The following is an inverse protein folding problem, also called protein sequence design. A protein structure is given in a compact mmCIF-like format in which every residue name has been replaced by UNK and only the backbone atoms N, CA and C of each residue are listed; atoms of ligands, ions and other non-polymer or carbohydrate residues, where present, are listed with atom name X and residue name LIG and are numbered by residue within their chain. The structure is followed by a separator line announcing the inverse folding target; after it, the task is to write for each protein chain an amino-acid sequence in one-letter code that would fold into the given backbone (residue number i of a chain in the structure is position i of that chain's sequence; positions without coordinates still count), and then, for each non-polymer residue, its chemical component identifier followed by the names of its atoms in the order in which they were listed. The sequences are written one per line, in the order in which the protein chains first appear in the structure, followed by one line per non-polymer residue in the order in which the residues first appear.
data_IF_307794486088
#
_entry.id   IF_307794486088
#
_cell.length_a   1.000
_cell.length_b   1.000
_cell.length_c   1.000
_cell.angle_alpha   90.00
_cell.angle_beta   90.00
_cell.angle_gamma   90.00
#
_symmetry.space_group_name_H-M   'P 1'
#
loop_
_entity.id
_entity.type
_entity.pdbx_description
1 polymer ?
#
# COMPACT_ATOMS: atom_id res chain seq x y z
N UNK A 1 29.80 41.64 0.20
CA UNK A 1 30.41 40.60 1.21
C UNK A 1 29.83 39.99 2.08
N UNK A 2 28.54 40.87 2.38
CA UNK A 2 28.07 39.90 3.77
C UNK A 2 27.18 38.88 3.00
N UNK A 3 26.56 38.90 2.10
CA UNK A 3 25.67 38.18 1.44
C UNK A 3 26.53 36.66 1.55
N UNK A 4 27.58 36.79 1.06
CA UNK A 4 28.84 35.31 0.95
C UNK A 4 28.81 35.02 2.09
N UNK A 5 28.80 35.46 2.97
CA UNK A 5 29.04 34.63 4.18
C UNK A 5 28.20 34.17 4.93
N UNK A 6 26.85 34.77 4.49
CA UNK A 6 25.66 34.12 4.69
C UNK A 6 25.69 32.39 4.08
N UNK A 7 26.10 32.45 2.65
CA UNK A 7 25.93 31.37 2.14
C UNK A 7 27.17 30.72 2.60
N UNK A 8 28.36 30.88 3.12
CA UNK A 8 29.11 30.03 3.83
C UNK A 8 28.03 29.45 4.91
N UNK A 9 27.87 30.32 5.58
CA UNK A 9 27.36 29.94 7.01
C UNK A 9 26.36 28.77 6.77
N UNK A 10 25.24 28.82 5.95
CA UNK A 10 24.50 27.97 5.74
C UNK A 10 24.72 26.81 5.32
N UNK A 11 25.53 26.58 4.63
CA UNK A 11 26.02 25.38 4.02
C UNK A 11 27.07 24.98 5.27
N UNK A 12 27.85 25.62 6.28
CA UNK A 12 28.62 24.86 7.15
C UNK A 12 27.81 24.42 8.14
N UNK A 13 26.53 24.96 8.16
CA UNK A 13 25.77 24.45 9.07
C UNK A 13 24.84 23.16 8.97
N UNK A 14 24.20 23.07 7.53
CA UNK A 14 23.92 21.62 6.77
C UNK A 14 25.24 20.89 6.74
N UNK A 15 26.41 20.92 6.82
CA UNK A 15 27.50 19.90 6.43
C UNK A 15 27.49 19.58 8.16
N UNK A 16 27.35 20.42 8.98
CA UNK A 16 27.72 20.23 10.59
C UNK A 16 26.21 19.20 10.98
N UNK A 17 25.03 19.64 10.39
CA UNK A 17 23.88 18.53 10.78
C UNK A 17 23.61 17.50 9.84
N UNK A 18 24.73 17.40 8.90
CA UNK A 18 24.58 15.88 8.13
C UNK A 18 25.47 15.07 8.58
N UNK A 19 26.51 15.27 9.15
CA UNK A 19 26.98 14.59 9.67
C UNK A 19 26.25 13.83 11.73
N UNK A 20 25.69 15.01 12.16
CA UNK A 20 24.79 14.57 13.17
C UNK A 20 23.41 13.82 12.90
N UNK A 21 22.28 14.16 11.64
CA UNK A 21 21.52 13.56 11.34
C UNK A 21 21.77 13.08 9.78
N UNK A 22 22.25 12.14 9.56
CA UNK A 22 22.19 11.71 8.12
C UNK A 22 20.71 11.77 7.62
N UNK A 23 20.47 11.88 6.38
CA UNK A 23 19.72 11.69 5.64
C UNK A 23 19.65 10.57 5.16
N UNK A 24 20.84 9.71 4.56
CA UNK A 24 20.76 8.33 4.31
C UNK A 24 20.52 7.21 4.80
N UNK A 25 19.33 6.48 4.63
CA UNK A 25 19.17 5.03 5.25
C UNK A 25 19.76 4.67 4.83
N UNK A 26 20.92 4.05 5.63
CA UNK A 26 21.65 2.68 6.05
C UNK A 26 21.00 1.11 5.89
N UNK A 27 21.22 0.25 4.75
CA UNK A 27 20.82 -0.91 4.78
C UNK A 27 22.03 -1.90 5.03
N UNK A 28 22.12 -2.64 5.97
CA UNK A 28 20.59 -3.72 6.59
C UNK A 28 20.98 -2.92 7.90
N UNK A 29 22.08 -1.96 8.12
CA UNK A 29 21.79 -1.22 9.51
C UNK A 29 21.55 -0.24 9.75
N UNK A 30 20.74 0.25 11.23
CA UNK A 30 20.42 0.96 11.49
C UNK A 30 21.42 1.50 12.69
N UNK A 31 22.19 2.33 12.45
CA UNK A 31 23.12 3.01 13.74
C UNK A 31 24.18 4.10 13.39
N UNK A 32 24.68 4.77 14.41
CA UNK A 32 25.52 5.53 13.98
C UNK A 32 26.47 4.76 13.62
N UNK A 33 27.88 6.06 13.25
CA UNK A 33 28.80 5.41 12.68
C UNK A 33 30.13 4.18 14.26
N UNK A 34 29.59 4.31 15.18
CA UNK A 34 30.13 3.95 16.45
C UNK A 34 29.04 2.71 16.92
N UNK A 35 27.94 2.81 16.31
CA UNK A 35 27.21 1.80 16.85
C UNK A 35 26.31 0.67 15.33
N UNK A 36 26.77 -0.38 15.25
CA UNK A 36 26.14 -0.93 14.32
C UNK A 36 24.99 -2.14 15.29
N UNK A 37 23.89 -1.83 15.48
CA UNK A 37 23.04 -2.64 15.76
C UNK A 37 22.29 -3.07 14.08
N UNK A 38 22.16 -3.89 14.32
CA UNK A 38 21.69 -5.07 13.61
C UNK A 38 20.21 -5.02 13.67
N UNK A 39 19.79 -4.12 13.52
CA UNK A 39 17.62 -3.97 13.74
C UNK A 39 17.96 -3.40 11.77
N UNK A 40 16.49 -4.71 11.36
CA UNK A 40 16.27 -4.46 9.85
C UNK A 40 15.81 -2.92 9.61
N UNK A 41 16.32 -2.15 9.14
CA UNK A 41 16.00 -1.22 8.69
C UNK A 41 14.52 -0.67 8.36
N UNK A 42 13.46 -0.16 9.15
CA UNK A 42 11.88 0.14 9.23
C UNK A 42 11.87 0.64 7.78
N UNK A 43 10.90 -0.04 6.77
CA UNK A 43 10.25 -0.13 5.87
C UNK A 43 9.25 1.58 6.13
N UNK A 44 9.36 2.15 4.79
CA UNK A 44 8.29 3.47 4.84
C UNK A 44 7.14 2.49 4.83
N UNK A 45 6.25 3.16 5.49
CA UNK A 45 4.46 2.94 5.31
C UNK A 45 3.74 2.84 3.95
N UNK A 46 4.42 3.66 3.17
CA UNK A 46 3.49 3.87 1.63
C UNK A 46 4.99 3.16 0.80
N UNK A 47 5.86 2.32 1.34
CA UNK A 47 6.43 1.95 0.57
C UNK A 47 5.85 0.49 0.16
N UNK A 48 5.83 0.53 -1.61
CA UNK A 48 5.58 -0.40 -2.79
C UNK A 48 6.56 -1.38 -2.99
N UNK A 49 6.43 -2.97 -1.87
CA UNK A 49 6.98 -3.79 -2.36
C UNK A 49 6.43 -5.00 -2.99
N UNK A 50 6.77 -6.24 -2.71
CA UNK A 50 5.88 -7.14 -3.67
C UNK A 50 4.74 -7.59 -3.25
N UNK A 51 3.94 -7.62 -4.81
CA UNK A 51 2.48 -8.12 -4.46
C UNK A 51 2.79 -9.35 -3.37
N UNK A 52 1.40 -9.44 -2.45
CA UNK A 52 0.92 -10.31 -1.94
C UNK A 52 -0.82 -9.91 -2.10
N UNK A 53 -1.33 -11.32 -1.55
CA UNK A 53 -2.90 -11.45 -1.92
C UNK A 53 -3.15 -11.72 0.06
N UNK A 54 -4.41 -11.24 -0.01
CA UNK A 54 -5.33 -10.45 1.14
C UNK A 54 -5.82 -11.77 1.62
N UNK A 55 -6.19 -12.03 3.05
CA UNK A 55 -6.74 -12.96 3.37
C UNK A 55 -8.06 -12.20 3.99
N UNK A 56 -9.28 -13.01 4.42
CA UNK A 56 -10.45 -13.01 5.30
C UNK A 56 -10.17 -14.02 6.42
N UNK A 57 -9.93 -12.85 7.08
CA UNK A 57 -10.22 -13.79 8.62
C UNK A 57 -11.23 -14.20 9.55
N UNK A 58 -12.54 -13.73 8.98
CA UNK A 58 -14.05 -13.64 9.24
C UNK A 58 -14.22 -14.64 8.89
N UNK A 59 -14.11 -15.47 7.63
CA UNK A 59 -14.74 -16.24 6.76
C UNK A 59 -13.56 -17.43 6.42
N UNK A 60 -12.14 -17.14 6.72
CA UNK A 60 -10.84 -18.52 6.50
C UNK A 60 -10.86 -18.13 4.77
N UNK A 61 -11.56 -17.48 4.17
CA UNK A 61 -10.82 -17.35 2.96
C UNK A 61 -10.15 -16.48 2.17
N UNK A 62 -9.40 -16.55 1.23
CA UNK A 62 -9.12 -15.49 0.01
C UNK A 62 -9.48 -14.48 -0.44
N UNK A 63 -9.72 -13.36 -0.23
CA UNK A 63 -10.55 -11.97 -0.70
C UNK A 63 -10.57 -12.39 -2.12
N UNK A 64 -9.80 -12.92 -3.21
CA UNK A 64 -9.53 -13.35 -4.53
C UNK A 64 -10.56 -14.42 -4.69
N UNK A 65 -10.89 -13.64 -5.56
CA UNK A 65 -12.26 -14.62 -6.60
C UNK A 65 -11.89 -14.85 -7.69
N UNK A 66 -10.73 -14.87 -8.28
CA UNK A 66 -10.24 -15.33 -9.35
C UNK A 66 -10.60 -14.74 -10.48
N UNK A 67 -11.16 -13.20 -10.34
CA UNK A 67 -12.21 -12.61 -11.46
C UNK A 67 -10.94 -11.87 -13.16
N UNK A 68 -10.24 -12.08 -12.72
CA UNK A 68 -8.70 -11.86 -13.41
C UNK A 68 -8.90 -10.91 -14.28
N UNK A 69 -9.45 -9.54 -13.49
CA UNK A 69 -9.35 -8.09 -13.92
C UNK A 69 -7.90 -7.63 -13.73
N UNK A 70 -6.92 -8.02 -12.55
CA UNK A 70 -5.63 -7.52 -12.88
C UNK A 70 -4.69 -8.56 -13.68
N UNK A 71 -4.87 -9.86 -14.03
CA UNK A 71 -3.78 -10.19 -15.06
C UNK A 71 -4.04 -9.45 -16.54
N UNK A 72 -5.68 -8.90 -16.79
CA UNK A 72 -5.52 -8.74 -18.21
C UNK A 72 -5.26 -6.95 -17.97
N UNK A 73 -5.18 -6.80 -16.97
CA UNK A 73 -4.08 -5.20 -17.00
C UNK A 73 -2.98 -5.18 -16.70
N UNK A 74 -2.44 -6.25 -16.23
CA UNK A 74 -1.03 -6.60 -16.08
C UNK A 74 -0.23 -6.13 -17.28
N UNK A 75 0.72 -5.19 -17.22
CA UNK A 75 1.42 -4.79 -18.36
C UNK A 75 2.85 -5.76 -18.96
N UNK A 76 3.50 -6.43 -18.24
CA UNK A 76 4.19 -7.29 -18.49
C UNK A 76 3.42 -8.42 -18.47
N UNK A 77 2.29 -8.87 -17.99
CA UNK A 77 1.50 -10.10 -18.06
C UNK A 77 2.46 -11.74 -17.44
N UNK A 78 2.73 -10.52 -16.09
CA UNK A 78 3.48 -12.23 -14.72
C UNK A 78 2.61 -12.68 -14.28
N UNK A 79 1.34 -12.48 -14.68
CA UNK A 79 0.63 -13.53 -13.40
C UNK A 79 -0.82 -14.31 -14.51
N UNK A 80 -0.73 -15.69 -13.60
CA UNK A 80 -1.62 -16.34 -13.85
C UNK A 80 -2.58 -16.59 -12.78
N UNK A 81 -3.77 -16.94 -13.02
CA UNK A 81 -4.74 -17.49 -12.19
C UNK A 81 -6.28 -18.46 -12.62
N UNK A 82 -6.11 -19.11 -11.66
CA UNK A 82 -7.83 -20.50 -12.24
C UNK A 82 -8.56 -19.81 -10.95
N UNK A 83 -9.90 -20.19 -11.33
CA UNK A 83 -10.95 -19.96 -10.34
C UNK A 83 -11.91 -21.40 -9.93
N UNK A 84 -11.99 -21.60 -8.78
CA UNK A 84 -13.20 -22.42 -8.56
C UNK A 84 -14.61 -22.34 -8.09
N UNK A 85 -15.27 -23.07 -7.84
CA UNK A 85 -16.27 -22.91 -7.09
C UNK A 85 -16.36 -23.02 -5.89
N UNK A 86 -16.88 -21.89 -4.85
CA UNK A 86 -16.21 -21.71 -3.46
C UNK A 86 -17.02 -23.17 -2.83
N UNK A 87 -16.51 -23.74 -1.97
CA UNK A 87 -16.51 -25.06 -1.27
C UNK A 87 -17.71 -24.22 -0.07
N UNK A 88 -17.20 -22.94 0.71
CA UNK A 88 -17.60 -22.57 1.47
C UNK A 88 -18.94 -21.96 1.60
N UNK A 89 -19.27 -21.30 0.32
CA UNK A 89 -20.68 -21.07 -0.32
C UNK A 89 -21.43 -22.85 0.20
N UNK A 90 -21.22 -23.46 -0.19
CA UNK A 90 -22.09 -24.56 -0.26
C UNK A 90 -22.59 -24.60 0.60
N UNK A 91 -21.92 -24.44 1.89
CA UNK A 91 -21.74 -24.59 3.30
C UNK A 91 -22.78 -23.47 4.16
N UNK A 92 -22.89 -22.62 2.99
CA UNK A 92 -23.58 -21.48 3.91
C UNK A 92 -22.48 -20.28 4.72
N UNK A 93 -21.62 -20.71 5.39
CA UNK A 93 -20.36 -19.88 5.72
C UNK A 93 -19.74 -18.21 4.85
N UNK A 94 -19.69 -18.82 2.93
CA UNK A 94 -19.42 -17.64 2.48
C UNK A 94 -20.84 -17.21 1.91
N UNK A 95 -20.41 -15.43 0.94
CA UNK A 95 -21.34 -15.19 0.57
C UNK A 95 -20.66 -15.03 -0.95
N UNK A 96 -19.51 -15.56 -0.93
CA UNK A 96 -18.71 -15.54 -2.43
C UNK A 96 -19.22 -16.75 -3.37
N UNK A 97 -19.47 -16.86 -4.59
CA UNK A 97 -19.56 -17.76 -5.27
C UNK A 97 -18.53 -18.56 -6.33
N UNK A 98 -17.29 -17.60 -6.62
CA UNK A 98 -15.94 -18.26 -6.64
C UNK A 98 -15.37 -17.64 -5.86
N UNK A 99 -14.01 -18.44 -5.91
CA UNK A 99 -12.85 -18.16 -5.42
C UNK A 99 -11.64 -18.69 -6.04
N UNK A 100 -10.46 -18.69 -5.92
CA UNK A 100 -8.99 -18.82 -6.21
C UNK A 100 -9.18 -20.10 -6.32
N UNK A 101 -8.64 -20.52 -7.17
CA UNK A 101 -8.11 -22.07 -7.13
C UNK A 101 -6.60 -22.15 -7.18
N UNK A 102 -5.84 -21.31 -8.39
CA UNK A 102 -4.59 -21.42 -8.10
C UNK A 102 -4.33 -20.18 -8.55
N UNK A 103 -2.94 -19.54 -8.50
CA UNK A 103 -2.99 -17.86 -8.52
C UNK A 103 -1.05 -18.13 -8.58
N UNK A 104 -0.26 -17.68 -9.62
CA UNK A 104 1.08 -17.47 -9.71
C UNK A 104 1.28 -15.94 -10.46
N UNK A 105 2.43 -15.33 -9.55
CA UNK A 105 3.13 -14.16 -10.23
C UNK A 105 4.34 -14.73 -10.51
N UNK A 106 5.10 -14.13 -11.73
CA UNK A 106 6.70 -14.63 -11.98
C UNK A 106 6.94 -13.12 -11.42
N UNK A 107 7.44 -12.73 -10.30
CA UNK A 107 8.10 -11.63 -10.11
C UNK A 107 9.70 -11.20 -10.68
N UNK A 108 10.28 -12.06 -11.33
CA UNK A 108 11.14 -12.00 -12.33
C UNK A 108 10.64 -10.71 -13.48
N UNK A 109 9.15 -10.67 -13.84
CA UNK A 109 8.92 -10.07 -14.81
C UNK A 109 7.74 -8.98 -14.35
N UNK A 110 7.57 -8.80 -12.97
CA UNK A 110 6.77 -8.07 -12.10
C UNK A 110 7.98 -6.26 -12.38
N UNK A 111 7.02 -5.48 -12.61
CA UNK A 111 7.76 -4.34 -12.78
C UNK A 111 7.33 -3.54 -11.17
N UNK A 112 6.60 -4.00 -10.47
CA UNK A 112 6.06 -3.57 -9.48
C UNK A 112 5.24 -2.00 -9.30
N UNK A 113 3.97 -1.73 -10.97
CA UNK A 113 3.31 -0.88 -10.75
C UNK A 113 2.28 -0.64 -10.18
N UNK A 114 2.04 -1.61 -9.15
CA UNK A 114 0.58 -1.43 -8.65
C UNK A 114 -0.77 -1.90 -9.44
N UNK A 115 -0.81 -1.42 -10.52
CA UNK A 115 -1.75 -1.30 -11.46
C UNK A 115 -2.84 -2.72 -11.05
N UNK A 116 -2.44 -3.78 -10.57
CA UNK A 116 -3.23 -4.91 -10.30
C UNK A 116 -3.86 -4.64 -8.80
N UNK A 117 -3.08 -3.68 -7.82
CA UNK A 117 -3.84 -3.37 -6.85
C UNK A 117 -5.30 -2.59 -7.08
N UNK A 118 -4.52 -1.16 -7.80
CA UNK A 118 -6.44 -0.27 -8.17
C UNK A 118 -6.97 -0.86 -8.90
N UNK A 119 -6.72 -2.03 -10.05
CA UNK A 119 -8.01 -2.65 -10.80
C UNK A 119 -8.37 -3.43 -9.96
N UNK A 120 -8.17 -3.84 -8.95
CA UNK A 120 -9.03 -4.64 -8.28
C UNK A 120 -10.34 -4.29 -7.63
N UNK A 121 -11.06 -4.83 -7.46
CA UNK A 121 -12.98 -4.79 -7.01
C UNK A 121 -13.12 -5.49 -5.56
N UNK A 122 -12.29 -6.35 -5.12
CA UNK A 122 -12.34 -7.12 -4.31
C UNK A 122 -11.29 -7.23 -3.29
N UNK A 123 -10.44 -5.87 -3.37
CA UNK A 123 -9.33 -5.80 -2.30
C UNK A 123 -8.33 -7.18 -1.96
N UNK A 124 -8.13 -7.72 -2.85
CA UNK A 124 -7.97 -9.11 -2.80
C UNK A 124 -6.11 -9.14 -3.00
N UNK A 125 -5.73 -8.38 -3.68
CA UNK A 125 -4.21 -8.35 -3.65
C UNK A 125 -3.54 -6.95 -3.58
N UNK A 126 -2.80 -6.29 -2.67
CA UNK A 126 -2.24 -5.40 -2.42
C UNK A 126 -0.28 -5.34 -2.17
N UNK A 127 0.01 -4.01 -2.09
CA UNK A 127 1.35 -4.20 -2.46
C UNK A 127 2.12 -4.32 -0.74
N UNK A 128 3.21 -5.43 -0.72
CA UNK A 128 3.66 -5.53 0.51
C UNK A 128 4.76 -4.58 1.05
N UNK A 129 5.11 -4.76 2.13
CA UNK A 129 6.67 -3.98 2.72
C UNK A 129 7.91 -5.41 2.21
N UNK A 130 7.34 -6.56 1.71
CA UNK A 130 8.81 -7.51 1.22
C UNK A 130 9.30 -6.77 -0.09
N UNK A 131 10.84 -6.56 -0.09
CA UNK A 131 11.34 -6.40 -0.80
C UNK A 131 12.68 -6.96 -1.08
N UNK A 132 13.26 -7.88 -0.21
CA UNK A 132 14.17 -9.08 -0.06
C UNK A 132 13.54 -10.28 -0.62
N UNK A 133 13.57 -10.83 -2.38
CA UNK A 133 13.34 -12.01 -2.51
C UNK A 133 14.50 -12.66 -3.46
N UNK A 134 15.59 -12.72 -3.01
CA UNK A 134 17.11 -13.29 -4.00
C UNK A 134 16.93 -14.79 -4.18
N UNK A 135 17.18 -15.18 -4.63
CA UNK A 135 17.10 -16.49 -5.44
C UNK A 135 18.38 -17.01 -5.89
N UNK A 136 18.71 -18.20 -5.85
CA UNK A 136 20.16 -18.86 -6.54
C UNK A 136 19.54 -19.23 -7.96
N UNK A 137 18.29 -19.97 -8.37
CA UNK A 137 18.18 -20.09 -9.54
C UNK A 137 17.16 -19.26 -10.53
N UNK A 138 17.70 -19.04 -11.78
CA UNK A 138 17.30 -18.31 -12.83
C UNK A 138 16.06 -18.60 -12.65
N UNK A 139 14.52 -17.86 -12.57
CA UNK A 139 13.03 -18.18 -12.87
C UNK A 139 12.95 -18.37 -11.27
N UNK A 140 13.40 -18.98 -10.26
CA UNK A 140 13.17 -19.27 -8.84
C UNK A 140 12.39 -18.18 -8.62
N UNK A 141 11.57 -16.84 -8.93
CA UNK A 141 10.87 -16.52 -8.54
C UNK A 141 9.39 -16.14 -8.59
N UNK A 142 8.85 -17.47 -9.08
CA UNK A 142 7.89 -17.76 -9.09
C UNK A 142 6.99 -18.10 -7.69
N UNK A 143 6.30 -16.84 -7.59
CA UNK A 143 5.69 -17.63 -5.95
C UNK A 143 3.78 -17.98 -6.52
N UNK A 144 3.69 -18.62 -6.25
CA UNK A 144 2.68 -19.24 -5.81
C UNK A 144 1.10 -18.99 -4.99
N UNK A 145 0.27 -19.32 -5.41
CA UNK A 145 -0.63 -18.75 -4.18
C UNK A 145 -1.03 -19.00 -3.19
N UNK A 146 0.10 -20.25 -2.03
CA UNK A 146 0.44 -19.87 -0.86
C UNK A 146 1.18 -18.95 -0.54
N UNK A 147 2.05 -18.94 -1.02
CA UNK A 147 3.63 -17.96 -0.74
C UNK A 147 3.29 -16.82 -0.81
N UNK A 148 1.96 -16.22 -1.90
CA UNK A 148 1.07 -15.07 -2.08
C UNK A 148 0.57 -14.54 -0.66
N UNK A 149 -0.38 -15.55 -0.13
CA UNK A 149 -1.14 -15.50 0.95
C UNK A 149 -0.46 -15.39 2.26
N UNK A 150 0.55 -16.00 2.39
CA UNK A 150 1.81 -15.82 3.25
C UNK A 150 1.77 -14.20 3.56
N UNK A 151 2.60 -14.05 2.29
CA UNK A 151 3.47 -12.53 2.41
C UNK A 151 1.89 -11.62 2.60
N UNK A 152 0.76 -12.25 2.00
CA UNK A 152 -0.32 -10.78 2.52
C UNK A 152 -0.87 -10.90 3.95
N UNK A 153 -0.82 -12.54 4.70
CA UNK A 153 -1.35 -12.30 5.56
C UNK A 153 0.02 -11.61 6.71
N UNK A 154 1.46 -12.09 6.72
CA UNK A 154 2.58 -11.01 7.41
C UNK A 154 1.64 -9.44 7.06
N UNK A 155 1.69 -8.98 6.07
CA UNK A 155 1.64 -7.58 5.64
C UNK A 155 0.37 -7.04 6.61
N UNK A 156 -0.97 -7.30 6.48
CA UNK A 156 -2.02 -7.68 7.23
C UNK A 156 -1.94 -7.41 8.34
N UNK A 157 -0.63 -8.33 9.06
CA UNK A 157 -0.34 -8.34 11.02
C UNK A 157 0.20 -7.25 11.05
N UNK A 158 1.46 -6.97 9.96
CA UNK A 158 2.16 -5.74 10.69
C UNK A 158 1.43 -4.51 10.41
N UNK A 159 0.79 -4.12 9.65
CA UNK A 159 0.02 -3.11 8.94
C UNK A 159 -1.27 -2.79 9.94
N UNK A 160 -1.85 -3.78 10.45
CA UNK A 160 -3.09 -3.51 10.70
C UNK A 160 -4.24 -3.60 9.73
N UNK A 161 -3.72 -3.90 8.48
CA UNK A 161 -4.53 -3.46 7.23
C UNK A 161 -5.86 -3.75 7.33
N UNK A 162 -6.65 -2.75 6.22
CA UNK A 162 -8.26 -3.02 6.79
C UNK A 162 -8.50 -2.92 5.15
N UNK A 163 -9.56 -3.57 4.73
CA UNK A 163 -9.98 -3.55 3.51
C UNK A 163 -10.34 -1.93 2.38
N UNK A 164 -10.37 -1.56 1.42
CA UNK A 164 -10.29 -0.07 1.44
C UNK A 164 -12.07 0.24 1.32
N UNK A 165 -12.33 -1.01 1.09
CA UNK A 165 -14.10 -1.11 0.81
C UNK A 165 -14.74 -0.62 1.95
N UNK A 166 -13.96 -1.27 2.96
CA UNK A 166 -14.52 -1.68 4.55
C UNK A 166 -14.13 0.14 5.49
N UNK A 167 -12.73 0.84 4.94
CA UNK A 167 -12.39 2.18 5.93
C UNK A 167 -13.81 3.00 5.89
N UNK A 168 -14.10 3.73 4.71
CA UNK A 168 -15.15 4.63 4.88
C UNK A 168 -16.34 3.81 5.87
N UNK A 169 -16.64 2.83 6.02
CA UNK A 169 -17.96 2.75 7.29
C UNK A 169 -17.06 2.98 8.48
N UNK A 170 -16.19 2.79 8.44
CA UNK A 170 -15.47 3.40 10.12
C UNK A 170 -15.60 4.98 10.09
N UNK A 171 -15.30 5.89 9.11
CA UNK A 171 -14.93 6.56 9.17
C UNK A 171 -16.12 7.75 9.40
N UNK A 172 -17.75 6.81 9.35
CA UNK A 172 -19.17 7.14 9.51
C UNK A 172 -19.27 6.66 10.92
N UNK A 173 -18.95 5.64 11.51
CA UNK A 173 -19.68 5.21 12.96
C UNK A 173 -18.44 6.33 13.95
N UNK A 174 -17.35 6.29 13.54
CA UNK A 174 -16.60 7.69 14.40
C UNK A 174 -17.18 9.25 14.33
N UNK A 175 -17.37 9.28 13.11
CA UNK A 175 -17.95 11.14 12.99
C UNK A 175 -19.84 10.70 13.10
N UNK A 176 -19.98 10.71 14.87
CA UNK A 176 -21.09 11.16 15.32
C UNK A 176 -21.22 12.42 15.75
N UNK A 177 -22.24 13.44 14.84
CA UNK A 177 -22.04 14.78 14.69
C UNK A 177 -22.03 15.38 16.33
N UNK A 178 -21.78 16.21 16.92
CA UNK A 178 -21.79 17.49 18.41
C UNK A 178 -22.96 18.08 17.60
N UNK A 179 -23.86 18.31 17.63
CA UNK A 179 -24.60 19.49 17.27
C UNK A 179 -24.75 20.94 18.08
N UNK A 180 -24.89 21.47 17.08
CA UNK A 180 -25.55 22.70 17.43
C UNK A 180 -24.56 24.05 18.44
N UNK A 181 -24.42 25.27 17.43
CA UNK A 181 -25.38 26.14 18.20
C UNK A 181 -24.87 27.55 17.39
N UNK A 182 -26.22 27.59 16.45
CA UNK A 182 -26.55 29.12 15.96
C UNK A 182 -25.50 30.21 16.22
N UNK A 183 -25.36 30.78 15.15
CA UNK A 183 -26.26 32.14 15.09
C UNK A 183 -25.81 33.14 13.71
N UNK A 184 -27.73 33.16 12.50
CA UNK A 184 -27.35 34.40 12.60
C UNK A 184 -26.91 35.66 11.95
N UNK A 185 -27.08 36.37 10.33
CA UNK A 185 -26.72 37.33 9.82
C UNK A 185 -26.15 37.53 8.32
N UNK A 186 -27.51 37.67 7.92
CA UNK A 186 -27.61 38.42 6.91
C UNK A 186 -27.39 39.62 6.88
N UNK A 187 -27.56 40.94 5.72
CA UNK A 187 -27.67 40.36 4.16
C UNK A 187 -27.19 41.38 3.11
N UNK A 188 -27.27 40.68 2.13
CA UNK A 188 -27.34 41.88 0.86
C UNK A 188 -26.11 43.48 0.83
N UNK A 189 -25.46 42.80 -0.71
CA UNK A 189 -25.79 43.86 -2.02
C UNK A 189 -25.10 44.00 -2.84
N UNK A 190 -25.50 43.29 -4.00
CA UNK A 190 -26.01 43.70 -5.32
C UNK A 190 -24.77 44.37 -6.31
N UNK A 191 -24.21 43.47 -7.06
CA UNK A 191 -24.56 44.29 -8.45
C UNK A 191 -23.04 45.16 -9.50
N UNK A 192 -22.75 44.60 -10.40
CA UNK A 192 -22.73 45.28 -11.70
C UNK A 192 -21.79 44.76 -12.29
N UNK A 193 -22.14 44.07 -13.80
CA UNK A 193 -21.45 43.72 -15.10
C UNK A 193 -21.64 45.79 -15.66
N UNK A 194 -20.79 45.78 -16.26
CA UNK A 194 -20.91 45.71 -17.77
C UNK A 194 -19.84 45.66 -18.66
N UNK A 195 -19.50 44.30 -19.84
CA UNK A 195 -19.73 44.67 -21.19
C UNK A 195 -18.25 45.49 -21.81
N UNK A 196 -17.84 45.01 -22.95
CA UNK A 196 -17.07 45.52 -23.81
C UNK A 196 -15.67 45.85 -24.02
N UNK A 197 -14.93 45.34 -24.80
CA UNK A 197 -14.56 45.87 -26.02
C UNK A 197 -13.28 44.34 -26.01
#
# INVERSE_FOLDING_TARGET
MISSLKGLWITLKSTVNGLHKPVTRQYPETGTLWKRVQEPTPVQDRFMGFPGLTWDSKVEEPFCTGCMVCIRNCPTQCMSATMMDNPAQQEGRSHRRKIIDSFEINLNRCILCGICVEVCNFDAIEMTHEHELSTYVRNGDRMDLPALLELGKKFQQDTGWIPPTQRGKKDEADEKPEASSETSGEPSTEAKEPEQA
#
